data_IF_275447424368
#
_entry.id   IF_275447424368
#
_cell.length_a   1.000
_cell.length_b   1.000
_cell.length_c   1.000
_cell.angle_alpha   90.00
_cell.angle_beta   90.00
_cell.angle_gamma   90.00
#
_symmetry.space_group_name_H-M   'P 1'
#
loop_
_entity.id
_entity.type
_entity.pdbx_description
1 polymer ?
#
# COMPACT_ATOMS: atom_id res chain seq x y z
N UNK A 1 21.60 -4.72 13.64
CA UNK A 1 20.09 -5.55 12.35
C UNK A 1 19.88 -4.31 11.44
N UNK A 2 19.55 -4.74 10.50
CA UNK A 2 19.00 -3.80 8.91
C UNK A 2 17.48 -3.68 9.49
N UNK A 3 17.29 -2.35 10.07
CA UNK A 3 16.43 -2.15 9.69
C UNK A 3 15.65 -1.44 8.04
N UNK A 4 14.65 -2.22 7.54
CA UNK A 4 14.20 -1.51 6.77
C UNK A 4 13.30 -0.40 7.30
N UNK A 5 13.83 0.68 7.14
CA UNK A 5 13.17 1.77 7.69
C UNK A 5 11.92 1.67 6.93
N UNK A 6 10.59 1.80 7.11
CA UNK A 6 8.83 1.93 6.64
C UNK A 6 9.33 3.52 6.12
N UNK A 7 9.55 3.48 4.93
CA UNK A 7 10.27 4.84 4.24
C UNK A 7 9.33 3.72 2.67
N UNK A 8 7.97 4.32 2.87
CA UNK A 8 7.21 4.25 1.73
C UNK A 8 8.16 5.18 1.01
N UNK A 9 8.50 4.76 -0.31
CA UNK A 9 9.75 5.26 -1.36
C UNK A 9 8.80 6.38 -1.60
N UNK A 10 9.16 7.22 -0.92
CA UNK A 10 8.64 8.89 -1.75
C UNK A 10 9.31 8.97 -3.66
N UNK A 11 8.90 8.54 -4.18
CA UNK A 11 9.05 8.85 -5.40
C UNK A 11 9.60 10.00 -5.66
N UNK A 12 10.87 10.33 -6.18
CA UNK A 12 11.03 11.80 -6.38
C UNK A 12 10.23 12.63 -7.97
N UNK A 13 9.20 13.24 -7.80
CA UNK A 13 9.04 14.63 -8.41
C UNK A 13 9.42 14.48 -9.70
N UNK A 14 9.22 14.23 -11.02
CA UNK A 14 10.01 14.43 -12.00
C UNK A 14 9.70 16.03 -12.18
N UNK A 15 11.16 16.48 -12.41
CA UNK A 15 11.64 18.01 -12.79
C UNK A 15 11.06 18.27 -14.28
N UNK A 16 10.07 19.60 -14.50
CA UNK A 16 9.07 19.97 -15.90
C UNK A 16 10.25 19.98 -16.77
N UNK A 17 10.13 19.81 -18.25
CA UNK A 17 10.39 20.35 -19.12
C UNK A 17 9.35 20.72 -19.82
N UNK A 18 9.68 22.06 -20.30
CA UNK A 18 8.52 23.19 -20.87
C UNK A 18 8.53 22.16 -22.81
N UNK A 19 7.76 21.58 -23.29
CA UNK A 19 7.49 22.68 -24.53
C UNK A 19 6.76 23.39 -25.14
N UNK A 20 7.31 24.08 -25.79
CA UNK A 20 6.69 24.95 -26.39
C UNK A 20 5.73 24.65 -27.65
N UNK A 21 4.58 24.78 -27.67
CA UNK A 21 3.75 24.90 -28.55
C UNK A 21 3.81 25.59 -29.45
N UNK A 22 3.94 25.40 -31.36
CA UNK A 22 3.21 25.97 -32.03
C UNK A 22 1.87 26.12 -32.74
N UNK A 23 1.04 27.27 -32.72
CA UNK A 23 0.20 27.84 -33.62
C UNK A 23 -0.33 26.82 -34.88
N UNK A 24 -1.82 27.11 -34.61
CA UNK A 24 -2.49 26.74 -35.78
C UNK A 24 -2.54 27.79 -36.78
N UNK A 25 -2.92 27.55 -37.93
CA UNK A 25 -3.92 28.48 -38.50
C UNK A 25 -5.02 28.13 -39.62
N UNK A 26 -5.90 28.96 -39.83
CA UNK A 26 -7.39 28.93 -40.22
C UNK A 26 -7.74 28.59 -41.56
N UNK A 27 -8.77 28.06 -41.90
CA UNK A 27 -9.93 27.89 -43.01
C UNK A 27 -9.56 28.66 -43.97
N UNK A 28 -9.98 27.53 -45.06
CA UNK A 28 -10.70 28.43 -46.04
C UNK A 28 -11.76 27.44 -46.69
N UNK A 29 -13.11 27.85 -47.12
CA UNK A 29 -14.21 27.86 -47.63
C UNK A 29 -14.44 26.94 -48.84
N UNK A 30 -15.16 26.24 -49.33
CA UNK A 30 -15.99 26.21 -50.54
C UNK A 30 -15.25 25.56 -51.96
N UNK A 31 -15.84 24.51 -52.16
CA UNK A 31 -17.16 24.70 -53.79
C UNK A 31 -17.27 23.05 -54.17
N UNK A 32 -18.17 22.99 -54.86
CA UNK A 32 -19.03 21.84 -55.01
C UNK A 32 -18.45 21.80 -56.85
N UNK A 33 -17.86 19.87 -56.73
CA UNK A 33 -18.54 19.34 -57.98
C UNK A 33 -18.84 18.26 -57.93
N UNK A 34 -20.20 17.85 -58.83
CA UNK A 34 -20.72 16.58 -59.26
C UNK A 34 -19.85 15.93 -59.98
N UNK A 35 -19.81 14.88 -59.52
CA UNK A 35 -19.64 13.71 -60.80
C UNK A 35 -20.50 12.47 -60.07
N UNK A 36 -21.09 11.84 -61.12
CA UNK A 36 -21.95 10.49 -60.75
C UNK A 36 -21.05 9.27 -61.44
N UNK A 37 -20.47 8.55 -60.25
CA UNK A 37 -19.62 6.89 -60.80
C UNK A 37 -20.78 6.53 -59.69
N UNK A 38 -21.88 6.13 -60.39
CA UNK A 38 -22.18 4.68 -59.88
C UNK A 38 -21.50 3.68 -60.03
N UNK A 39 -20.93 2.64 -59.18
CA UNK A 39 -20.05 1.34 -59.11
C UNK A 39 -20.57 0.60 -58.13
N UNK A 40 -21.78 -0.37 -58.85
CA UNK A 40 -21.98 -1.76 -58.88
C UNK A 40 -21.32 -2.31 -57.57
N UNK A 41 -22.28 -2.33 -56.17
CA UNK A 41 -21.93 -3.12 -55.47
C UNK A 41 -21.94 -4.80 -55.91
N UNK A 42 -21.12 -5.54 -56.13
CA UNK A 42 -20.30 -6.66 -56.49
C UNK A 42 -21.11 -7.08 -55.32
N UNK A 43 -22.34 -8.40 -55.07
CA UNK A 43 -22.85 -9.36 -54.43
C UNK A 43 -21.48 -10.17 -54.53
N UNK A 44 -20.93 -10.10 -52.95
CA UNK A 44 -20.28 -10.85 -52.54
C UNK A 44 -21.54 -11.82 -51.84
N UNK A 45 -20.84 -13.28 -52.35
CA UNK A 45 -21.56 -14.00 -51.30
C UNK A 45 -21.60 -14.58 -50.29
N UNK A 46 -22.57 -14.51 -49.39
CA UNK A 46 -22.95 -14.85 -48.07
C UNK A 46 -22.01 -15.81 -47.81
N UNK A 47 -21.16 -15.62 -46.86
CA UNK A 47 -20.09 -15.63 -45.71
C UNK A 47 -20.66 -15.96 -44.99
N UNK A 48 -21.51 -16.59 -44.13
CA UNK A 48 -22.77 -16.24 -42.92
C UNK A 48 -21.99 -15.94 -41.64
N UNK A 49 -20.70 -16.59 -41.80
CA UNK A 49 -19.74 -16.11 -40.51
C UNK A 49 -19.27 -14.35 -40.52
N UNK A 50 -19.09 -13.50 -41.16
CA UNK A 50 -18.69 -12.09 -41.11
C UNK A 50 -19.85 -11.55 -40.66
N UNK A 51 -21.05 -11.40 -40.99
CA UNK A 51 -21.99 -10.80 -40.76
C UNK A 51 -22.64 -10.96 -38.98
N UNK A 52 -22.26 -12.38 -38.71
CA UNK A 52 -22.17 -12.69 -37.24
C UNK A 52 -21.19 -12.26 -36.43
N UNK A 53 -19.65 -12.07 -36.96
CA UNK A 53 -18.83 -10.85 -36.16
C UNK A 53 -19.00 -10.18 -36.13
N UNK A 54 -19.82 -9.48 -37.33
CA UNK A 54 -19.70 -7.74 -37.25
C UNK A 54 -20.50 -6.90 -36.19
N UNK A 55 -22.14 -8.26 -36.66
CA UNK A 55 -23.39 -8.03 -35.07
C UNK A 55 -22.57 -8.36 -33.68
N UNK A 56 -21.83 -9.07 -33.54
CA UNK A 56 -21.66 -9.60 -32.15
C UNK A 56 -20.45 -8.18 -31.67
N UNK A 57 -20.06 -7.69 -32.79
CA UNK A 57 -19.05 -6.74 -31.78
C UNK A 57 -19.76 -5.05 -31.89
N UNK A 58 -21.02 -4.99 -32.66
CA UNK A 58 -21.94 -3.78 -32.54
C UNK A 58 -22.49 -3.88 -31.34
N UNK A 59 -22.60 -5.13 -31.05
CA UNK A 59 -23.66 -5.30 -29.84
C UNK A 59 -23.03 -5.31 -28.19
N UNK A 60 -21.52 -6.09 -28.76
CA UNK A 60 -20.66 -5.94 -27.49
C UNK A 60 -20.31 -4.17 -27.40
N UNK A 61 -19.90 -3.36 -28.37
CA UNK A 61 -19.90 -2.06 -28.39
C UNK A 61 -21.10 -1.54 -27.51
N UNK A 62 -22.20 -1.62 -28.50
CA UNK A 62 -23.64 -0.91 -27.59
C UNK A 62 -23.82 -1.08 -26.39
N UNK A 63 -23.48 -2.36 -25.76
CA UNK A 63 -23.88 -2.81 -24.63
C UNK A 63 -22.22 -2.54 -23.97
N UNK A 64 -21.32 -2.29 -23.85
CA UNK A 64 -19.89 -2.06 -23.44
C UNK A 64 -20.63 0.08 -23.55
N UNK A 65 -20.66 0.60 -24.44
CA UNK A 65 -21.13 2.24 -24.17
C UNK A 65 -22.70 2.37 -23.35
N UNK A 66 -23.90 1.54 -23.37
CA UNK A 66 -24.99 1.29 -22.00
C UNK A 66 -24.03 1.54 -21.19
N UNK A 67 -23.65 0.96 -20.76
CA UNK A 67 -22.73 -0.07 -19.50
C UNK A 67 -22.09 1.51 -19.04
N UNK A 68 -21.08 1.69 -19.85
CA UNK A 68 -20.36 2.85 -19.51
C UNK A 68 -21.19 4.37 -19.18
N UNK A 69 -22.09 4.35 -20.12
CA UNK A 69 -22.96 5.80 -19.46
C UNK A 69 -23.84 5.45 -18.98
N UNK A 70 -24.52 4.90 -18.30
CA UNK A 70 -24.81 3.54 -16.93
C UNK A 70 -23.94 4.24 -15.71
N UNK A 71 -22.79 3.15 -15.78
CA UNK A 71 -21.54 3.61 -14.56
C UNK A 71 -21.59 5.31 -14.65
N UNK A 72 -21.26 6.13 -15.94
CA UNK A 72 -20.99 7.52 -15.38
C UNK A 72 -22.48 8.13 -14.65
N UNK A 73 -23.21 7.66 -15.20
CA UNK A 73 -24.31 8.45 -14.75
C UNK A 73 -24.48 8.05 -13.29
N UNK A 74 -24.24 7.08 -12.65
CA UNK A 74 -24.33 6.56 -11.39
C UNK A 74 -23.24 7.03 -10.52
N UNK A 75 -22.38 7.53 -11.08
CA UNK A 75 -21.19 7.95 -10.75
C UNK A 75 -21.40 9.56 -10.26
N UNK A 76 -22.54 10.05 -11.40
CA UNK A 76 -22.99 11.69 -10.86
C UNK A 76 -24.60 11.62 -10.02
N UNK A 77 -24.43 10.45 -9.61
CA UNK A 77 -25.81 10.63 -8.27
C UNK A 77 -25.21 9.94 -6.98
N UNK A 78 -24.29 9.57 -6.81
CA UNK A 78 -23.60 8.76 -5.86
C UNK A 78 -23.78 10.01 -4.51
N UNK A 79 -23.08 11.13 -4.54
CA UNK A 79 -23.36 12.44 -3.34
C UNK A 79 -24.52 13.18 -3.79
N UNK A 80 -24.77 13.93 -2.52
CA UNK A 80 -25.88 14.86 -2.29
C UNK A 80 -25.78 16.31 -3.43
N UNK A 81 -27.07 17.02 -3.95
CA UNK A 81 -26.86 17.64 -5.11
C UNK A 81 -25.73 18.83 -3.94
N UNK A 82 -26.07 19.26 -3.20
CA UNK A 82 -25.38 20.30 -2.47
C UNK A 82 -24.00 20.05 -2.65
N UNK A 83 -23.63 19.06 -2.08
CA UNK A 83 -21.91 18.78 -2.39
C UNK A 83 -21.57 18.95 -3.18
N UNK A 84 -22.12 17.48 -3.95
CA UNK A 84 -21.52 17.73 -5.44
C UNK A 84 -20.57 18.27 -6.13
N UNK A 85 -21.18 19.69 -6.28
CA UNK A 85 -20.21 21.24 -7.43
C UNK A 85 -18.66 21.03 -6.45
N UNK A 86 -18.68 21.92 -5.32
CA UNK A 86 -18.01 21.83 -4.68
C UNK A 86 -16.72 20.27 -5.01
N UNK A 87 -17.45 19.72 -4.23
CA UNK A 87 -16.38 18.21 -4.06
C UNK A 87 -15.23 18.09 -5.39
N UNK A 88 -16.32 18.33 -6.74
CA UNK A 88 -15.67 18.41 -7.97
C UNK A 88 -14.92 19.62 -8.19
N UNK A 89 -15.15 20.58 -7.78
CA UNK A 89 -14.71 21.63 -8.27
C UNK A 89 -12.99 21.26 -7.19
N UNK A 90 -12.90 20.99 -6.39
CA UNK A 90 -12.22 20.17 -5.62
C UNK A 90 -11.31 19.34 -5.86
N UNK A 91 -11.55 18.51 -6.29
CA UNK A 91 -11.10 17.69 -6.93
C UNK A 91 -10.22 17.69 -8.27
N UNK A 92 -10.73 18.52 -9.31
CA UNK A 92 -10.20 19.42 -9.86
C UNK A 92 -9.12 20.15 -9.67
N UNK A 93 -9.63 20.62 -8.72
CA UNK A 93 -8.28 22.27 -8.65
C UNK A 93 -7.24 20.88 -7.83
N UNK A 94 -7.34 20.50 -7.11
CA UNK A 94 -6.16 19.31 -7.06
C UNK A 94 -5.39 18.46 -8.68
N UNK A 95 -6.06 18.19 -8.92
CA UNK A 95 -5.40 17.46 -9.98
C UNK A 95 -4.70 18.64 -11.24
N UNK A 96 -4.94 20.28 -10.93
CA UNK A 96 -4.63 21.40 -11.53
C UNK A 96 -3.48 21.42 -10.83
N UNK A 97 -2.67 21.12 -9.71
CA UNK A 97 -2.15 21.32 -8.73
C UNK A 97 -2.03 22.74 -7.95
N UNK A 98 -3.60 23.44 -7.98
CA UNK A 98 -3.93 24.47 -6.99
C UNK A 98 -4.34 23.90 -6.17
N UNK A 99 -3.57 23.53 -4.96
CA UNK A 99 -3.70 23.03 -3.54
C UNK A 99 -4.53 23.96 -3.00
N UNK A 100 -4.42 24.96 -3.11
CA UNK A 100 -5.30 26.37 -2.14
C UNK A 100 -6.39 26.53 -2.32
N UNK A 101 -6.79 26.04 -3.80
CA UNK A 101 -8.33 26.14 -4.56
C UNK A 101 -8.78 24.70 -3.86
N UNK A 102 -8.33 24.38 -4.41
CA UNK A 102 -8.86 23.04 -3.86
C UNK A 102 -9.41 22.38 -2.21
N UNK A 103 -8.62 23.16 -1.51
CA UNK A 103 -8.28 22.88 0.09
C UNK A 103 -9.68 23.59 0.26
N UNK A 104 -10.01 24.88 -0.58
CA UNK A 104 -11.34 25.79 -0.23
C UNK A 104 -12.51 25.31 -0.46
N UNK A 105 -12.39 24.41 -1.98
CA UNK A 105 -13.66 23.85 -2.10
C UNK A 105 -14.06 22.33 -1.37
N UNK A 106 -13.01 21.65 -1.20
CA UNK A 106 -12.87 20.95 -0.29
C UNK A 106 -13.90 21.01 1.27
N UNK A 107 -12.93 22.13 1.90
CA UNK A 107 -13.54 22.44 2.95
C UNK A 107 -15.54 23.01 3.09
N UNK A 108 -15.42 23.46 2.01
CA UNK A 108 -16.75 24.12 1.87
C UNK A 108 -17.67 22.75 1.44
N UNK A 109 -17.02 21.77 1.02
CA UNK A 109 -18.17 20.55 0.58
C UNK A 109 -18.15 19.87 1.54
N UNK A 110 -17.48 19.52 2.68
CA UNK A 110 -17.40 18.74 4.18
C UNK A 110 -18.04 19.62 5.14
N UNK A 111 -18.06 21.09 4.84
CA UNK A 111 -19.25 21.67 6.16
C UNK A 111 -20.42 21.21 5.21
N UNK A 112 -20.69 21.59 4.32
CA UNK A 112 -22.24 21.44 3.88
C UNK A 112 -22.10 19.68 3.93
N UNK A 113 -21.27 18.92 3.71
CA UNK A 113 -22.28 18.00 3.93
C UNK A 113 -22.44 17.08 5.54
N UNK A 114 -21.86 17.74 6.41
CA UNK A 114 -21.86 18.25 8.73
C UNK A 114 -23.72 18.60 8.69
N UNK A 115 -24.16 19.79 7.39
CA UNK A 115 -25.24 19.68 7.73
C UNK A 115 -26.60 19.22 7.32
N UNK A 116 -26.14 18.17 6.78
CA UNK A 116 -26.96 17.11 5.66
C UNK A 116 -27.46 16.19 6.70
N UNK A 117 -28.56 15.77 6.93
CA UNK A 117 -28.95 14.31 7.22
C UNK A 117 -28.38 13.18 6.92
N UNK A 118 -28.55 12.12 7.26
CA UNK A 118 -27.27 10.56 7.23
C UNK A 118 -28.17 10.15 5.99
N UNK A 119 -29.29 10.21 5.93
CA UNK A 119 -30.38 9.62 5.04
C UNK A 119 -30.13 9.98 3.09
N UNK A 120 -29.72 11.55 3.40
CA UNK A 120 -28.97 12.04 1.98
C UNK A 120 -27.57 11.39 1.55
N UNK A 121 -26.93 10.64 2.27
CA UNK A 121 -25.74 10.51 1.55
C UNK A 121 -26.28 8.58 1.24
N UNK A 122 -27.58 7.86 1.63
CA UNK A 122 -27.32 6.50 0.97
C UNK A 122 -26.50 5.95 2.06
N UNK A 123 -26.45 4.71 1.14
CA UNK A 123 -25.37 3.59 1.47
C UNK A 123 -24.11 3.52 2.12
N UNK A 124 -23.94 3.28 3.65
CA UNK A 124 -22.25 3.79 4.49
C UNK A 124 -22.51 4.96 3.90
N UNK A 125 -23.45 6.19 4.78
CA UNK A 125 -22.92 7.34 4.66
C UNK A 125 -21.31 7.80 5.38
N UNK A 126 -20.87 7.50 6.70
CA UNK A 126 -19.71 7.40 7.13
C UNK A 126 -18.76 7.27 6.20
N UNK A 127 -18.77 5.99 5.10
CA UNK A 127 -17.47 5.96 4.61
C UNK A 127 -17.81 7.41 3.14
N UNK A 128 -18.77 7.69 2.68
CA UNK A 128 -18.75 9.08 1.88
C UNK A 128 -18.49 10.55 2.75
N UNK A 129 -18.57 10.58 4.07
CA UNK A 129 -18.81 11.44 4.59
C UNK A 129 -16.81 11.98 5.29
N UNK A 130 -16.89 10.36 5.49
CA UNK A 130 -14.70 10.65 6.03
C UNK A 130 -14.17 10.21 4.89
N UNK A 131 -14.65 9.59 3.08
CA UNK A 131 -14.38 9.81 2.12
C UNK A 131 -13.64 11.61 1.99
N UNK A 132 -14.59 12.63 1.82
CA UNK A 132 -14.65 14.10 2.00
C UNK A 132 -13.47 14.34 3.07
N UNK A 133 -13.35 14.64 4.11
CA UNK A 133 -12.48 14.46 4.63
C UNK A 133 -10.91 14.17 4.59
N UNK A 134 -10.65 12.72 4.25
CA UNK A 134 -9.70 12.18 3.84
C UNK A 134 -9.09 12.65 2.71
N UNK A 135 -10.39 13.07 1.85
CA UNK A 135 -9.20 13.79 0.53
C UNK A 135 -8.79 15.25 0.61
N UNK A 136 -9.78 15.83 1.56
CA UNK A 136 -9.26 17.17 2.34
C UNK A 136 -7.65 17.26 3.21
N UNK A 137 -7.67 16.47 3.82
CA UNK A 137 -6.56 15.85 4.55
C UNK A 137 -5.13 15.64 3.78
N UNK A 138 -5.42 14.71 2.11
CA UNK A 138 -4.77 14.26 1.45
C UNK A 138 -4.16 15.48 1.03
N UNK A 139 -4.63 16.38 0.46
CA UNK A 139 -4.44 17.98 -0.54
C UNK A 139 -3.77 18.72 0.73
N UNK A 140 -4.10 18.82 2.40
CA UNK A 140 -3.10 19.42 3.14
C UNK A 140 -1.88 19.07 3.26
N UNK A 141 -1.67 17.52 3.27
CA UNK A 141 -0.51 16.72 3.40
C UNK A 141 0.36 16.78 2.00
N UNK A 142 -0.13 16.69 0.75
CA UNK A 142 0.11 17.84 -0.52
C UNK A 142 0.59 19.44 -0.26
N UNK A 143 0.16 20.37 0.33
CA UNK A 143 0.27 21.87 0.06
C UNK A 143 1.49 22.00 1.49
N UNK A 144 1.90 20.51 2.08
CA UNK A 144 2.85 20.71 3.15
C UNK A 144 1.95 21.29 4.57
N UNK A 145 1.09 21.08 4.87
CA UNK A 145 0.24 21.15 5.84
C UNK A 145 -0.12 20.06 6.99
N UNK A 146 0.51 19.11 7.48
CA UNK A 146 1.14 18.29 7.87
C UNK A 146 -0.02 18.37 9.44
N UNK A 147 -0.09 19.41 9.91
CA UNK A 147 -0.52 19.53 11.01
C UNK A 147 -2.63 19.88 11.10
N UNK A 148 -2.61 20.82 10.21
CA UNK A 148 -3.51 20.66 9.36
C UNK A 148 -4.41 19.26 9.08
N UNK A 149 -3.64 19.19 8.53
CA UNK A 149 -4.30 17.41 7.92
C UNK A 149 -4.41 16.56 9.28
N UNK A 150 -3.25 16.54 9.96
CA UNK A 150 -3.58 15.62 11.15
C UNK A 150 -4.85 15.96 12.05
N UNK A 151 -5.18 16.96 11.97
CA UNK A 151 -6.62 17.17 12.66
C UNK A 151 -7.45 17.03 12.12
N UNK A 152 -7.64 17.01 10.50
CA UNK A 152 -8.94 16.41 9.79
C UNK A 152 -8.60 14.80 9.89
N UNK A 153 -7.85 14.23 9.77
CA UNK A 153 -7.86 12.90 9.88
C UNK A 153 -8.04 12.21 11.67
N UNK A 154 -7.74 13.46 12.86
CA UNK A 154 -8.63 13.04 13.98
C UNK A 154 -9.74 13.26 13.89
N UNK A 155 -10.36 13.85 13.67
CA UNK A 155 -11.90 14.85 13.64
C UNK A 155 -13.01 13.26 12.61
N UNK A 156 -11.94 12.77 11.44
CA UNK A 156 -13.04 12.14 10.65
C UNK A 156 -13.08 10.73 11.62
N UNK A 157 -11.92 10.16 12.35
CA UNK A 157 -11.89 9.37 13.10
C UNK A 157 -13.04 9.10 14.41
N UNK A 158 -12.72 10.60 14.79
CA UNK A 158 -13.96 10.52 16.24
C UNK A 158 -15.21 10.47 15.90
N UNK A 159 -15.79 10.81 14.72
CA UNK A 159 -17.05 10.78 14.30
C UNK A 159 -17.49 9.49 13.94
N UNK A 160 -16.39 8.72 13.06
CA UNK A 160 -16.55 7.25 12.87
C UNK A 160 -16.65 6.44 14.58
N UNK A 161 -15.79 6.71 15.48
CA UNK A 161 -15.55 5.98 16.59
C UNK A 161 -16.87 6.58 17.48
N UNK A 162 -17.56 7.71 17.72
CA UNK A 162 -19.06 8.37 17.70
C UNK A 162 -20.45 7.83 16.97
N UNK A 163 -19.79 7.06 15.94
CA UNK A 163 -21.04 6.60 15.16
C UNK A 163 -21.71 5.09 15.51
N UNK A 164 -23.09 5.04 15.23
CA UNK A 164 -23.65 3.75 16.03
C UNK A 164 -24.08 2.83 14.87
N UNK A 165 -24.07 1.91 14.41
CA UNK A 165 -24.24 1.00 13.41
C UNK A 165 -23.29 0.77 12.05
N UNK A 166 -22.43 1.02 12.26
CA UNK A 166 -20.85 1.24 11.04
C UNK A 166 -21.39 -0.31 10.59
N UNK A 167 -21.06 -0.03 9.09
CA UNK A 167 -21.10 -1.21 8.36
C UNK A 167 -19.55 -1.84 8.19
N UNK A 168 -19.05 -3.10 8.22
CA UNK A 168 -17.56 -3.62 8.29
C UNK A 168 -16.77 -2.59 6.99
N UNK A 169 -17.12 -2.07 6.18
CA UNK A 169 -16.18 -1.39 5.62
C UNK A 169 -16.21 -0.08 5.88
N UNK A 170 -16.93 0.53 7.03
CA UNK A 170 -16.97 1.78 7.80
C UNK A 170 -15.99 1.55 8.94
N UNK A 171 -15.95 0.18 9.36
CA UNK A 171 -15.26 -0.18 10.70
C UNK A 171 -13.89 -0.50 10.13
N UNK A 172 -13.81 -1.01 8.85
CA UNK A 172 -12.59 -0.79 8.32
C UNK A 172 -11.53 0.70 7.65
N UNK A 173 -13.01 1.78 7.32
CA UNK A 173 -12.17 2.59 7.08
C UNK A 173 -11.47 3.44 7.88
N UNK A 174 -12.59 2.99 9.83
CA UNK A 174 -11.82 3.55 10.60
C UNK A 174 -10.54 2.85 11.08
N UNK A 175 -10.11 1.80 10.88
CA UNK A 175 -8.85 1.13 10.99
C UNK A 175 -7.72 1.89 10.47
N UNK A 176 -7.95 2.08 9.23
CA UNK A 176 -7.20 2.52 8.32
C UNK A 176 -7.21 4.14 8.53
N UNK A 177 -7.56 5.00 8.58
CA UNK A 177 -7.42 6.25 9.32
C UNK A 177 -6.93 6.36 10.31
N UNK A 178 -6.96 5.28 11.54
CA UNK A 178 -6.16 5.08 13.00
C UNK A 178 -4.47 4.71 12.76
N UNK A 179 -5.01 3.73 11.62
CA UNK A 179 -3.41 3.49 11.12
C UNK A 179 -2.79 4.28 10.38
N UNK A 180 -3.13 5.30 9.65
CA UNK A 180 -2.40 6.75 8.90
C UNK A 180 -2.28 7.65 10.77
N UNK A 181 -3.12 7.79 11.34
CA UNK A 181 -2.31 9.08 12.78
C UNK A 181 -1.53 8.20 13.05
N UNK A 182 -1.39 7.28 13.39
CA UNK A 182 -0.30 6.21 13.92
C UNK A 182 1.39 6.55 13.29
N UNK A 183 0.84 6.11 11.63
CA UNK A 183 2.20 6.55 10.99
C UNK A 183 2.95 8.03 11.18
N UNK A 184 1.82 9.15 11.01
CA UNK A 184 1.89 10.49 11.18
C UNK A 184 2.13 10.84 12.12
N UNK A 185 1.63 10.09 13.43
CA UNK A 185 2.23 10.07 15.16
C UNK A 185 4.14 10.07 15.02
N UNK A 186 4.30 8.91 14.67
CA UNK A 186 5.90 8.94 14.07
C UNK A 186 6.50 9.74 13.60
N UNK A 187 6.04 10.09 12.26
CA UNK A 187 6.71 10.83 11.17
C UNK A 187 7.20 11.97 11.85
N UNK A 188 6.07 12.56 12.43
CA UNK A 188 5.88 14.13 13.23
C UNK A 188 6.20 13.75 14.69
N UNK A 189 6.96 13.36 14.99
CA UNK A 189 7.65 12.72 16.15
C UNK A 189 6.63 13.85 17.63
N UNK A 190 5.16 13.01 17.42
CA UNK A 190 3.78 13.02 18.11
C UNK A 190 4.74 12.18 19.93
N UNK A 191 3.93 12.45 21.04
CA UNK A 191 4.32 11.26 22.27
C UNK A 191 3.81 10.15 21.79
N UNK A 192 4.62 9.26 22.56
CA UNK A 192 4.43 7.78 22.20
C UNK A 192 2.96 7.25 22.26
N UNK A 193 2.59 7.96 23.68
CA UNK A 193 1.05 7.48 24.02
C UNK A 193 0.38 7.87 23.01
N UNK A 194 0.25 8.82 22.21
CA UNK A 194 -0.36 9.49 20.87
C UNK A 194 -0.04 8.13 19.77
N UNK A 195 1.26 7.90 19.60
CA UNK A 195 1.01 7.03 18.42
C UNK A 195 0.33 5.63 18.67
N UNK A 196 0.83 5.30 20.18
CA UNK A 196 0.73 3.73 20.49
C UNK A 196 -1.18 3.58 20.39
N UNK A 197 -1.76 4.92 21.22
CA UNK A 197 -3.16 4.86 21.02
C UNK A 197 -3.84 4.88 19.70
N UNK A 198 -3.47 5.14 19.04
CA UNK A 198 -4.12 5.07 17.07
C UNK A 198 -3.82 3.60 16.79
N UNK A 199 -2.12 3.46 16.96
CA UNK A 199 -2.13 2.07 16.54
C UNK A 199 -2.92 0.71 17.27
N UNK A 200 -3.01 1.06 18.10
CA UNK A 200 -4.14 -0.06 19.39
C UNK A 200 -5.40 0.01 18.89
N UNK A 201 -5.84 1.05 18.78
CA UNK A 201 -7.73 1.03 17.90
C UNK A 201 -7.35 0.35 16.46
N UNK A 202 -6.40 0.78 15.89
CA UNK A 202 -6.35 -0.35 14.55
C UNK A 202 -6.29 -1.52 15.02
N UNK A 203 -5.57 -1.96 15.50
CA UNK A 203 -5.30 -3.59 15.71
C UNK A 203 -6.40 -3.86 16.28
N UNK A 204 -7.52 -3.58 17.63
CA UNK A 204 -8.55 -3.93 17.90
C UNK A 204 -9.65 -4.01 17.24
N UNK A 205 -9.89 -2.82 16.73
CA UNK A 205 -11.08 -2.58 15.84
C UNK A 205 -11.08 -3.73 14.22
N UNK A 206 -9.49 -3.37 14.22
CA UNK A 206 -9.46 -4.86 12.86
C UNK A 206 -9.98 -6.29 12.95
N UNK A 207 -9.60 -6.51 14.59
CA UNK A 207 -9.45 -8.09 15.29
C UNK A 207 -10.97 -8.23 15.36
N UNK A 208 -11.78 -6.80 15.37
CA UNK A 208 -12.90 -7.08 16.03
C UNK A 208 -13.99 -7.13 14.89
N UNK A 209 -13.53 -6.76 13.62
CA UNK A 209 -14.01 -6.61 12.46
C UNK A 209 -14.16 -8.14 11.97
N UNK A 210 -12.60 -8.73 11.91
CA UNK A 210 -12.07 -10.13 11.56
C UNK A 210 -13.15 -11.48 12.10
N UNK A 211 -13.44 -11.19 13.51
CA UNK A 211 -14.25 -11.79 14.72
C UNK A 211 -15.69 -12.01 14.22
N UNK A 212 -16.44 -10.73 13.74
CA UNK A 212 -17.43 -10.53 13.80
C UNK A 212 -18.35 -10.82 11.94
N UNK A 213 -17.16 -10.51 11.41
CA UNK A 213 -17.38 -11.13 9.65
C UNK A 213 -16.89 -12.27 9.83
N UNK A 214 -16.70 -13.24 10.92
CA UNK A 214 -15.47 -14.46 10.67
C UNK A 214 -14.66 -14.76 9.78
N UNK A 215 -13.90 -15.72 10.57
CA UNK A 215 -12.48 -15.42 9.86
C UNK A 215 -12.34 -16.18 8.38
N UNK A 216 -12.94 -17.12 8.08
CA UNK A 216 -13.38 -17.00 6.69
C UNK A 216 -13.30 -16.45 5.70
N UNK A 217 -13.51 -15.24 5.78
CA UNK A 217 -13.37 -14.15 4.59
C UNK A 217 -12.18 -13.88 4.28
N UNK A 218 -11.28 -14.45 3.27
CA UNK A 218 -11.56 -13.57 1.59
C UNK A 218 -11.88 -12.34 1.79
N UNK A 219 -11.34 -11.02 3.10
CA UNK A 219 -12.10 -9.94 2.62
C UNK A 219 -12.07 -9.18 1.59
N UNK A 220 -12.65 -9.72 0.61
CA UNK A 220 -13.32 -9.41 -0.85
C UNK A 220 -13.22 -10.33 -1.97
N UNK A 221 -14.05 -11.24 -1.80
CA UNK A 221 -15.56 -11.89 -2.99
C UNK A 221 -16.07 -11.12 -2.44
N UNK A 222 -16.33 -9.94 -3.21
CA UNK A 222 -17.29 -8.89 -3.16
C UNK A 222 -18.76 -9.33 -4.18
N UNK A 223 -19.60 -8.67 -3.37
CA UNK A 223 -20.85 -8.75 -3.74
C UNK A 223 -21.03 -7.81 -5.04
N UNK A 224 -21.33 -7.79 -6.44
CA UNK A 224 -21.21 -6.84 -7.38
C UNK A 224 -21.53 -5.58 -7.41
N UNK A 225 -22.66 -5.29 -6.46
CA UNK A 225 -23.26 -3.45 -6.81
C UNK A 225 -22.73 -2.90 -5.92
N UNK A 226 -22.12 -3.54 -4.21
CA UNK A 226 -21.70 -2.35 -3.00
C UNK A 226 -20.30 -2.08 -3.53
N UNK A 227 -19.54 -3.15 -4.12
CA UNK A 227 -18.24 -2.81 -4.57
C UNK A 227 -17.79 -1.73 -5.54
N UNK A 228 -19.33 -1.45 -6.53
CA UNK A 228 -19.28 -0.76 -7.82
C UNK A 228 -19.22 0.90 -7.11
N UNK A 229 -20.22 0.80 -5.90
CA UNK A 229 -20.36 2.08 -5.35
C UNK A 229 -18.85 2.87 -4.57
N UNK A 230 -18.46 1.78 -3.81
CA UNK A 230 -16.85 2.02 -3.19
C UNK A 230 -16.35 2.27 -4.24
N UNK A 231 -15.90 1.43 -5.41
CA UNK A 231 -14.77 2.22 -6.25
C UNK A 231 -15.43 3.29 -7.07
N UNK A 232 -16.47 3.49 -7.27
CA UNK A 232 -16.73 4.97 -7.54
C UNK A 232 -16.80 6.07 -6.72
N UNK A 233 -17.20 6.15 -5.41
CA UNK A 233 -16.85 7.23 -4.39
C UNK A 233 -14.64 6.69 -4.35
N UNK A 234 -14.30 5.70 -4.26
CA UNK A 234 -12.78 5.82 -3.89
C UNK A 234 -11.85 6.28 -5.51
N UNK A 235 -12.73 6.29 -6.50
CA UNK A 235 -12.01 6.81 -8.04
C UNK A 235 -12.82 8.61 -8.11
N UNK A 236 -13.97 8.95 -7.76
CA UNK A 236 -14.04 10.65 -8.01
C UNK A 236 -13.13 10.97 -7.05
N UNK A 237 -13.22 10.82 -5.25
CA UNK A 237 -12.59 11.38 -4.56
C UNK A 237 -11.34 11.41 -4.96
N UNK A 238 -10.72 10.35 -5.60
CA UNK A 238 -9.24 9.97 -5.78
C UNK A 238 -8.42 10.01 -4.42
N UNK A 239 -9.04 8.98 -3.70
CA UNK A 239 -8.88 8.40 -2.19
C UNK A 239 -7.07 7.66 -2.50
N UNK A 240 -6.24 7.93 -1.32
CA UNK A 240 -5.01 7.55 -1.34
C UNK A 240 -5.40 6.53 -1.31
N UNK A 241 -4.16 5.86 -2.50
CA UNK A 241 -4.02 3.97 -2.52
C UNK A 241 -4.36 2.95 -0.89
N UNK A 242 -4.04 3.60 0.49
CA UNK A 242 -3.76 2.86 1.32
C UNK A 242 -5.30 2.77 1.63
N UNK A 243 -6.21 3.99 1.34
CA UNK A 243 -8.01 3.76 1.96
C UNK A 243 -8.29 2.41 0.70
N UNK A 244 -7.92 2.18 -0.24
CA UNK A 244 -8.08 1.68 -0.94
C UNK A 244 -8.03 0.32 -1.00
N UNK A 245 -7.29 -0.54 -0.34
CA UNK A 245 -6.45 -2.00 0.26
C UNK A 245 -7.04 -1.91 1.21
N UNK A 246 -8.30 -2.66 2.12
CA UNK A 246 -7.98 -3.47 3.30
C UNK A 246 -6.74 -4.42 3.84
N UNK A 247 -5.97 -3.65 4.17
CA UNK A 247 -4.74 -4.20 4.85
C UNK A 247 -4.52 -4.26 6.24
N UNK A 248 -5.43 -5.72 6.36
CA UNK A 248 -5.60 -6.07 7.96
C UNK A 248 -4.42 -6.40 8.43
N UNK A 249 -3.39 -6.45 7.68
CA UNK A 249 -1.87 -6.97 8.92
C UNK A 249 -1.17 -6.01 8.65
N UNK A 250 -0.86 -4.87 8.05
CA UNK A 250 -0.55 -3.61 8.05
C UNK A 250 -0.46 -2.78 9.40
N UNK A 251 -2.19 -2.53 10.08
CA UNK A 251 -1.97 -2.43 11.84
C UNK A 251 -1.35 -3.21 12.31
N UNK A 252 -1.25 -4.34 12.43
CA UNK A 252 -0.30 -5.54 13.76
C UNK A 252 0.76 -5.38 13.52
N UNK A 253 1.24 -5.20 12.23
CA UNK A 253 2.77 -4.81 11.99
C UNK A 253 3.32 -3.70 12.13
N UNK A 254 2.65 -2.42 12.27
CA UNK A 254 3.16 -0.79 12.85
C UNK A 254 2.85 -1.19 14.09
N UNK A 255 1.79 -1.49 14.70
CA UNK A 255 2.54 -2.14 16.60
C UNK A 255 3.15 -2.70 17.04
N UNK A 256 3.34 -4.02 16.42
CA UNK A 256 4.60 -4.92 16.54
C UNK A 256 5.91 -3.59 16.49
N UNK A 257 5.79 -3.14 15.34
CA UNK A 257 6.97 -1.97 14.84
C UNK A 257 7.58 -1.48 15.86
N UNK A 258 6.23 -0.40 16.71
CA UNK A 258 6.09 0.61 17.59
C UNK A 258 6.83 -0.53 18.96
N UNK A 259 6.33 -1.05 19.18
CA UNK A 259 6.58 -1.85 20.73
C UNK A 259 8.00 -2.39 20.11
N UNK A 260 8.90 -2.82 19.42
CA UNK A 260 10.05 -2.93 19.13
C UNK A 260 11.31 -1.59 18.92
N UNK A 261 10.41 -1.03 18.68
CA UNK A 261 11.24 0.60 18.57
C UNK A 261 10.86 1.11 20.33
N UNK A 262 10.23 1.37 21.14
CA UNK A 262 10.00 1.31 22.41
C UNK A 262 10.23 0.58 23.31
N UNK A 263 10.94 -0.60 23.18
CA UNK A 263 11.49 -1.77 24.17
C UNK A 263 10.44 -2.79 24.57
N UNK A 264 9.51 -2.46 24.52
CA UNK A 264 8.17 -3.28 24.79
C UNK A 264 7.94 -4.56 23.70
N UNK A 265 9.09 -5.51 23.95
CA UNK A 265 9.15 -6.31 22.92
C UNK A 265 8.03 -7.41 22.84
N UNK A 266 8.36 -7.97 24.28
CA UNK A 266 7.30 -9.29 24.61
C UNK A 266 5.68 -8.57 24.18
N UNK A 267 5.23 -7.51 23.69
CA UNK A 267 3.54 -7.67 22.71
C UNK A 267 3.87 -7.23 21.54
N UNK A 268 5.36 -7.01 20.97
CA UNK A 268 5.78 -7.26 19.38
C UNK A 268 5.26 -8.23 18.73
N UNK A 269 5.97 -9.32 19.63
CA UNK A 269 6.14 -10.75 19.13
C UNK A 269 5.16 -11.56 18.91
N UNK A 270 3.61 -11.52 19.95
CA UNK A 270 2.68 -12.16 19.36
C UNK A 270 2.05 -11.25 18.26
N UNK A 271 2.02 -9.94 18.10
CA UNK A 271 1.24 -9.30 17.24
C UNK A 271 1.84 -9.98 15.69
N UNK A 272 3.27 -9.85 15.79
CA UNK A 272 3.66 -10.44 14.21
C UNK A 272 3.18 -11.60 14.17
N UNK A 273 2.95 -13.10 15.04
CA UNK A 273 2.63 -13.91 14.79
C UNK A 273 1.01 -13.90 14.27
N UNK A 274 0.28 -13.19 14.72
CA UNK A 274 -0.86 -13.16 14.78
C UNK A 274 -0.99 -12.90 13.37
N UNK A 275 -0.45 -11.96 13.11
CA UNK A 275 -0.34 -10.97 11.13
C UNK A 275 0.15 -12.20 10.50
N UNK A 276 1.31 -12.87 10.88
CA UNK A 276 1.38 -14.67 9.91
C UNK A 276 0.36 -15.51 10.03
N UNK A 277 -0.14 -15.61 10.80
CA UNK A 277 -1.56 -16.31 10.70
C UNK A 277 -2.80 -16.13 9.99
N UNK A 278 -2.76 -14.80 10.10
CA UNK A 278 -3.67 -14.02 8.84
C UNK A 278 -3.52 -14.26 7.64
N UNK A 279 -2.07 -13.54 7.52
CA UNK A 279 -1.47 -13.81 6.06
C UNK A 279 -1.11 -15.10 5.26
N UNK A 280 -0.57 -15.97 5.98
CA UNK A 280 -0.54 -17.72 5.54
C UNK A 280 -1.00 -18.60 6.87
N UNK A 281 -2.22 -18.39 6.86
CA UNK A 281 -3.36 -19.70 7.52
C UNK A 281 -2.95 -20.77 7.24
N UNK A 282 -2.64 -21.73 8.50
CA UNK A 282 -2.34 -23.17 8.23
C UNK A 282 -3.33 -24.09 7.40
N UNK A 283 -3.22 -24.57 6.13
CA UNK A 283 -4.28 -24.90 5.63
C UNK A 283 -3.93 -24.65 3.80
N UNK A 284 -4.21 -22.91 3.84
CA UNK A 284 -3.94 -22.66 2.74
C UNK A 284 -2.55 -22.80 1.73
N UNK A 285 -2.91 -23.32 0.85
CA UNK A 285 -1.53 -24.17 0.06
C UNK A 285 -1.47 -23.38 -0.78
N UNK A 286 -1.61 -22.46 -1.58
CA UNK A 286 -1.33 -21.43 -2.60
C UNK A 286 -1.37 -20.04 -2.08
N UNK A 287 -1.18 -19.21 -1.05
CA UNK A 287 -1.12 -17.81 -1.10
C UNK A 287 -0.64 -17.17 -2.02
N UNK A 288 -0.62 -15.79 -2.20
CA UNK A 288 0.02 -15.10 -3.60
C UNK A 288 1.31 -14.98 -3.31
N UNK A 289 1.85 -14.42 -4.30
CA UNK A 289 3.19 -14.34 -4.30
C UNK A 289 3.78 -12.84 -3.22
N UNK A 290 2.45 -11.81 -3.34
CA UNK A 290 3.15 -11.22 -2.37
C UNK A 290 2.65 -11.01 -0.91
N UNK A 291 1.63 -12.06 -0.51
CA UNK A 291 1.65 -12.36 0.67
C UNK A 291 2.50 -13.34 1.47
N UNK A 292 3.13 -14.54 0.61
CA UNK A 292 4.73 -14.78 0.85
C UNK A 292 5.44 -14.35 1.25
N UNK A 293 5.78 -13.19 0.44
CA UNK A 293 6.77 -11.83 0.77
C UNK A 293 6.22 -11.23 1.80
N UNK A 294 5.44 -10.62 1.97
CA UNK A 294 5.26 -10.08 3.24
C UNK A 294 5.43 -10.77 4.84
N UNK A 295 4.74 -12.33 4.27
CA UNK A 295 5.35 -13.06 5.38
C UNK A 295 6.80 -13.77 5.71
N UNK A 296 7.17 -13.27 4.52
CA UNK A 296 8.57 -13.70 5.00
C UNK A 296 9.22 -11.87 5.51
N UNK A 297 8.89 -10.95 5.11
CA UNK A 297 8.91 -9.95 6.05
C UNK A 297 8.50 -9.91 7.77
N UNK A 298 7.77 -10.41 8.05
CA UNK A 298 7.24 -10.94 9.35
C UNK A 298 8.18 -11.58 9.76
N UNK A 299 8.10 -12.91 9.01
CA UNK A 299 9.41 -13.79 9.94
C UNK A 299 10.46 -12.73 9.99
N UNK A 300 11.28 -11.99 8.83
CA UNK A 300 12.39 -11.68 9.47
C UNK A 300 12.59 -10.54 10.81
N UNK A 301 11.65 -9.74 10.71
CA UNK A 301 10.94 -8.82 11.62
C UNK A 301 10.89 -9.28 13.31
N UNK A 302 9.98 -10.75 13.10
CA UNK A 302 10.26 -11.25 14.51
C UNK A 302 11.26 -11.87 14.41
N UNK A 303 12.78 -12.27 13.95
CA UNK A 303 14.01 -12.31 14.41
C UNK A 303 14.89 -11.05 14.45
N UNK A 304 14.11 -10.01 14.07
CA UNK A 304 14.63 -9.09 14.78
C UNK A 304 14.40 -8.70 15.99
N UNK A 305 12.76 -8.85 16.28
CA UNK A 305 12.30 -8.84 17.94
C UNK A 305 13.01 -9.70 18.90
N UNK A 306 13.17 -10.98 18.44
CA UNK A 306 13.98 -12.27 19.44
C UNK A 306 15.58 -11.69 19.97
N UNK A 307 16.54 -10.80 18.74
CA UNK A 307 17.91 -10.14 19.03
C UNK A 307 17.52 -8.91 19.92
N UNK A 308 16.38 -8.43 19.92
CA UNK A 308 16.63 -6.81 20.60
C UNK A 308 17.50 -7.12 22.07
N UNK A 309 17.94 -6.43 22.64
CA UNK A 309 18.40 -6.68 24.20
C UNK A 309 19.85 -7.52 24.09
N UNK A 310 19.61 -8.25 25.18
CA UNK A 310 20.55 -9.12 25.24
C UNK A 310 20.42 -10.77 24.64
N UNK A 311 20.53 -10.95 23.65
CA UNK A 311 19.59 -11.95 23.51
C UNK A 311 20.09 -13.41 24.39
N UNK A 312 19.66 -14.62 24.81
CA UNK A 312 20.03 -15.87 25.55
C UNK A 312 20.37 -16.34 24.25
N UNK A 313 21.28 -17.62 24.12
CA UNK A 313 21.45 -18.47 22.91
C UNK A 313 20.30 -19.11 22.52
N UNK A 314 19.02 -19.56 23.29
CA UNK A 314 18.42 -19.95 22.40
C UNK A 314 17.49 -19.06 22.19
N UNK A 315 17.23 -17.71 22.40
CA UNK A 315 16.75 -16.80 21.62
C UNK A 315 17.51 -16.52 20.13
N UNK A 316 18.44 -16.33 20.17
CA UNK A 316 19.59 -16.35 19.12
C UNK A 316 19.20 -17.71 17.82
N UNK A 317 19.08 -18.65 18.10
CA UNK A 317 18.68 -19.97 17.24
C UNK A 317 17.17 -19.63 16.67
N UNK A 318 16.28 -19.44 17.95
CA UNK A 318 15.19 -19.06 17.33
C UNK A 318 15.23 -18.36 16.72
N UNK A 319 15.59 -16.42 16.31
CA UNK A 319 15.42 -15.61 15.55
C UNK A 319 16.24 -16.28 14.35
N UNK A 320 17.46 -17.32 14.39
CA UNK A 320 18.29 -17.55 13.08
C UNK A 320 16.89 -18.56 12.15
N UNK A 321 16.48 -19.66 12.91
CA UNK A 321 15.30 -19.98 12.03
C UNK A 321 14.34 -19.49 11.50
N UNK A 322 14.00 -18.37 12.03
CA UNK A 322 12.73 -17.28 11.44
C UNK A 322 13.39 -16.49 10.57
N UNK A 323 14.56 -15.84 10.11
CA UNK A 323 15.51 -15.67 8.72
C UNK A 323 15.42 -17.03 7.92
N UNK A 324 16.14 -18.17 8.63
CA UNK A 324 16.44 -19.23 7.71
C UNK A 324 14.93 -19.58 6.80
N UNK A 325 13.68 -19.52 7.85
CA UNK A 325 12.16 -19.57 7.10
C UNK A 325 12.26 -18.32 6.30
N UNK A 326 12.23 -17.17 6.43
CA UNK A 326 11.89 -16.11 5.68
C UNK A 326 12.68 -16.11 4.32
N UNK A 327 14.20 -16.51 4.15
CA UNK A 327 14.90 -16.74 2.88
C UNK A 327 14.53 -17.91 2.32
N UNK A 328 14.10 -19.20 2.98
CA UNK A 328 13.42 -19.99 1.92
C UNK A 328 11.45 -19.80 1.28
N UNK A 329 10.88 -18.96 2.45
CA UNK A 329 10.07 -18.62 1.69
C UNK A 329 10.21 -17.72 0.42
N UNK A 330 11.07 -16.70 0.24
CA UNK A 330 11.24 -15.64 -0.60
C UNK A 330 11.86 -16.44 -1.90
N UNK A 331 12.84 -17.58 -1.49
CA UNK A 331 13.57 -18.35 -2.70
C UNK A 331 12.73 -19.04 -3.29
N UNK A 332 11.34 -19.75 -2.51
CA UNK A 332 10.08 -20.12 -3.56
C UNK A 332 9.65 -19.57 -3.88
N UNK A 333 8.60 -18.50 -3.94
CA UNK A 333 8.17 -17.49 -4.17
C UNK A 333 9.16 -17.02 -5.49
N UNK A 334 10.00 -17.01 -5.48
CA UNK A 334 10.93 -16.15 -6.37
C UNK A 334 10.92 -17.48 -7.75
N UNK A 335 11.08 -18.53 -7.86
CA UNK A 335 10.78 -19.20 -8.43
C UNK A 335 9.71 -20.12 -8.83
N UNK A 336 8.77 -19.74 -8.02
CA UNK A 336 7.33 -20.11 -8.66
C UNK A 336 6.86 -18.67 -9.76
N UNK A 337 6.90 -17.60 -8.93
CA UNK A 337 6.43 -16.46 -9.84
C UNK A 337 7.38 -15.67 -10.71
N UNK A 338 8.00 -15.93 -11.22
CA UNK A 338 8.95 -15.08 -12.08
C UNK A 338 8.64 -14.31 -12.94
N UNK A 339 6.97 -14.48 -13.20
CA UNK A 339 6.72 -13.75 -14.59
C UNK A 339 6.01 -12.70 -13.74
N UNK A 340 6.13 -11.73 -12.78
CA UNK A 340 5.58 -11.18 -11.82
C UNK A 340 6.45 -10.11 -11.25
N UNK A 341 7.15 -9.24 -11.69
CA UNK A 341 8.30 -8.59 -11.14
C UNK A 341 7.74 -7.67 -10.05
N UNK A 342 6.50 -7.49 -10.56
CA UNK A 342 5.78 -6.15 -9.13
C UNK A 342 5.46 -6.96 -8.21
N UNK A 343 5.07 -8.14 -8.35
CA UNK A 343 4.95 -8.83 -6.86
C UNK A 343 6.06 -9.48 -6.06
N UNK A 344 6.94 -9.41 -7.00
CA UNK A 344 8.20 -9.67 -6.66
C UNK A 344 9.14 -8.71 -5.97
N UNK A 345 8.82 -7.72 -6.63
CA UNK A 345 9.58 -6.29 -6.08
C UNK A 345 9.84 -6.22 -4.13
N UNK A 346 8.73 -6.54 -3.44
CA UNK A 346 8.63 -6.30 -2.15
C UNK A 346 9.81 -7.64 -1.55
N UNK A 347 9.55 -9.07 -2.14
CA UNK A 347 10.65 -10.05 -2.04
C UNK A 347 11.92 -9.58 -2.01
N UNK A 348 12.24 -8.80 -2.80
CA UNK A 348 13.57 -8.88 -3.49
C UNK A 348 14.22 -7.62 -2.26
N UNK A 349 13.37 -6.55 -1.68
CA UNK A 349 13.92 -5.67 -0.61
C UNK A 349 13.75 -6.45 0.98
N UNK A 350 12.84 -7.87 0.92
CA UNK A 350 13.12 -8.48 2.35
C UNK A 350 14.29 -9.43 2.61
N UNK A 351 14.68 -9.55 0.66
CA UNK A 351 15.84 -10.71 0.91
C UNK A 351 17.05 -9.83 1.08
N UNK A 352 17.32 -8.19 0.54
CA UNK A 352 18.48 -8.03 1.30
C UNK A 352 18.80 -7.60 2.80
N UNK A 353 17.70 -7.14 3.27
CA UNK A 353 17.46 -7.48 5.38
C UNK A 353 17.34 -8.89 5.35
N UNK A 354 16.85 -9.67 5.31
CA UNK A 354 16.95 -11.11 5.64
C UNK A 354 18.82 -11.22 5.78
N UNK A 355 18.96 -11.33 4.81
CA UNK A 355 20.68 -11.61 4.45
C UNK A 355 21.50 -10.77 4.92
N UNK A 356 21.13 -9.66 5.68
CA UNK A 356 21.70 -8.77 6.61
C UNK A 356 21.91 -9.23 7.51
N UNK A 357 20.34 -9.21 7.73
CA UNK A 357 20.61 -10.19 9.51
C UNK A 357 20.86 -11.28 9.54
N UNK A 358 20.84 -12.21 8.84
CA UNK A 358 21.57 -13.66 8.97
C UNK A 358 22.93 -13.76 9.43
N UNK A 359 23.81 -12.43 8.65
CA UNK A 359 25.54 -12.11 8.67
C UNK A 359 25.60 -11.65 10.17
N UNK A 360 24.33 -10.36 10.75
CA UNK A 360 24.90 -10.24 11.73
C UNK A 360 24.85 -11.50 13.30
N UNK A 361 23.68 -12.56 12.91
CA UNK A 361 23.56 -13.62 13.73
C UNK A 361 24.71 -14.41 13.97
N UNK A 362 25.17 -14.57 12.50
CA UNK A 362 26.30 -15.20 12.42
C UNK A 362 28.07 -14.97 12.78
N UNK A 363 27.78 -13.51 13.01
CA UNK A 363 28.94 -12.71 13.22
C UNK A 363 29.09 -12.96 15.16
N UNK A 364 27.84 -12.17 15.34
CA UNK A 364 27.51 -12.81 16.74
C UNK A 364 27.72 -14.24 17.77
N UNK A 365 28.01 -15.65 16.76
CA UNK A 365 28.26 -16.51 16.74
C UNK A 365 29.89 -17.14 17.03
N UNK A 366 30.61 -16.07 16.03
CA UNK A 366 31.93 -16.15 15.85
C UNK A 366 31.99 -16.81 14.51
N UNK A 367 30.71 -17.13 13.78
CA UNK A 367 31.27 -17.54 12.34
C UNK A 367 31.38 -16.54 11.04
N UNK A 368 32.55 -16.12 11.65
CA UNK A 368 32.92 -15.08 10.50
C UNK A 368 33.05 -15.15 9.47
N UNK A 369 33.52 -16.57 8.57
CA UNK A 369 33.04 -16.66 6.83
C UNK A 369 31.94 -16.62 6.43
N UNK A 370 31.05 -17.45 7.33
CA UNK A 370 29.29 -17.46 6.99
C UNK A 370 28.86 -16.01 7.21
N UNK A 371 29.26 -15.29 7.94
CA UNK A 371 28.53 -13.95 8.11
C UNK A 371 29.04 -13.42 7.36
N UNK A 372 30.58 -12.99 6.40
CA UNK A 372 30.78 -12.31 5.30
C UNK A 372 30.01 -13.00 3.95
N UNK A 373 29.45 -14.23 3.82
CA UNK A 373 28.80 -14.79 2.82
C UNK A 373 27.69 -14.06 3.04
N UNK A 374 26.93 -13.91 3.69
CA UNK A 374 25.64 -13.75 3.82
C UNK A 374 25.80 -11.87 3.61
N UNK A 375 26.74 -11.26 4.39
CA UNK A 375 26.84 -9.63 4.16
C UNK A 375 27.32 -9.30 2.59
N UNK A 376 27.71 -10.24 1.80
CA UNK A 376 28.22 -9.87 0.47
C UNK A 376 26.70 -10.07 -0.61
N UNK A 377 26.18 -11.44 0.21
CA UNK A 377 25.04 -11.62 -0.62
C UNK A 377 23.76 -10.55 -0.45
N UNK A 378 23.78 -9.42 0.89
CA UNK A 378 22.86 -8.23 1.14
C UNK A 378 23.21 -7.46 0.18
N UNK A 379 24.47 -7.33 0.31
CA UNK A 379 25.40 -5.89 -0.86
C UNK A 379 24.94 -6.41 -2.37
N UNK A 380 24.99 -7.25 -2.75
CA UNK A 380 24.95 -7.48 -4.23
C UNK A 380 23.60 -7.19 -4.49
N UNK A 381 22.14 -7.75 -3.22
CA UNK A 381 20.79 -7.44 -3.29
C UNK A 381 20.60 -6.03 -3.45
N UNK A 382 21.31 -5.56 -2.66
CA UNK A 382 21.17 -3.89 -2.40
C UNK A 382 21.30 -3.21 -3.59
N UNK A 383 22.35 -3.73 -4.05
CA UNK A 383 23.01 -2.93 -5.25
C UNK A 383 22.31 -3.20 -6.81
N UNK A 384 21.72 -3.96 -6.21
CA UNK A 384 20.35 -4.63 -7.49
C UNK A 384 19.14 -3.60 -7.38
N UNK A 385 18.93 -3.59 -6.19
CA UNK A 385 17.59 -2.66 -5.65
C UNK A 385 17.94 -1.02 -5.88
N UNK A 386 19.19 -0.42 -5.86
CA UNK A 386 19.87 1.02 -6.03
C UNK A 386 18.97 1.24 -4.28
N UNK A 387 19.60 0.77 -3.45
CA UNK A 387 19.18 0.38 -1.69
C UNK A 387 20.95 1.47 -1.51
N UNK A 388 20.97 2.64 -1.50
CA UNK A 388 22.29 3.08 -0.78
C UNK A 388 22.48 2.79 0.44
N UNK A 389 21.38 2.68 1.45
CA UNK A 389 21.69 3.03 3.05
C UNK A 389 21.99 1.15 2.54
N UNK A 390 21.19 0.32 2.46
CA UNK A 390 22.01 -1.18 2.55
C UNK A 390 22.58 -1.50 1.92
N UNK A 391 23.80 -0.94 0.79
CA UNK A 391 24.93 -1.23 0.58
C UNK A 391 26.12 -0.86 1.40
N UNK A 392 25.63 0.64 1.99
CA UNK A 392 26.59 1.20 2.78
C UNK A 392 27.08 0.50 4.52
N UNK A 393 25.55 0.19 4.83
CA UNK A 393 25.56 -1.27 6.02
C UNK A 393 26.18 -2.39 6.14
N UNK A 394 26.19 -2.81 4.42
CA UNK A 394 26.67 -4.24 3.57
C UNK A 394 28.02 -4.28 4.05
N UNK A 395 28.49 -3.36 3.10
CA UNK A 395 29.87 -2.76 3.31
C UNK A 395 30.61 -2.47 4.50
N UNK A 396 30.04 -1.72 5.26
CA UNK A 396 30.60 -1.66 6.52
C UNK A 396 30.55 -2.35 7.36
N UNK A 397 29.79 -3.78 7.75
CA UNK A 397 29.67 -5.06 8.14
C UNK A 397 30.71 -6.37 7.45
N UNK A 398 30.74 -5.94 6.08
CA UNK A 398 32.06 -6.90 5.74
C UNK A 398 33.12 -6.55 5.82
N UNK A 399 33.50 -5.04 6.23
CA UNK A 399 35.32 -4.14 6.84
C UNK A 399 34.98 -4.83 8.11
N UNK A 400 33.88 -4.58 9.21
CA UNK A 400 34.36 -5.23 10.65
C UNK A 400 34.53 -6.72 10.32
N UNK A 401 34.12 -7.68 10.01
CA UNK A 401 34.03 -8.85 9.52
C UNK A 401 35.57 -9.19 9.31
N UNK A 402 35.82 -8.85 8.01
CA UNK A 402 37.24 -9.02 7.75
C UNK A 402 38.65 -8.42 8.70
N UNK A 403 38.43 -7.84 9.59
CA UNK A 403 39.25 -7.53 10.82
C UNK A 403 39.51 -8.26 11.93
N UNK A 404 38.21 -8.50 12.08
CA UNK A 404 37.67 -9.53 13.23
C UNK A 404 38.49 -11.16 12.66
N UNK A 405 38.27 -11.16 11.46
CA UNK A 405 39.20 -12.40 11.31
C UNK A 405 40.34 -12.49 11.19
N UNK A 406 41.08 -11.20 10.58
CA UNK A 406 42.57 -11.16 10.93
C UNK A 406 43.27 -10.90 12.63
N UNK A 407 42.20 -10.37 13.60
CA UNK A 407 42.14 -10.74 14.78
C UNK A 407 42.40 -11.57 15.38
N UNK A 408 41.46 -13.12 14.69
CA UNK A 408 40.74 -14.21 15.12
C UNK A 408 42.64 -14.68 14.98
N UNK A 409 42.86 -14.97 13.58
CA UNK A 409 44.03 -15.65 12.77
C UNK A 409 45.41 -15.30 13.41
N UNK A 410 45.74 -13.66 13.72
CA UNK A 410 46.47 -13.26 14.77
C UNK A 410 47.09 -14.26 16.36
N UNK A 411 45.75 -14.24 16.76
CA UNK A 411 45.75 -14.53 18.30
C UNK A 411 46.50 -16.11 17.77
N UNK A 412 45.60 -16.66 16.81
CA UNK A 412 45.80 -18.53 16.36
C UNK A 412 47.59 -18.74 16.63
N UNK A 413 47.81 -17.80 15.83
CA UNK A 413 49.57 -17.93 15.32
C UNK A 413 50.38 -17.81 16.31
N UNK A 414 49.89 -16.94 17.69
CA UNK A 414 50.76 -16.65 18.67
C UNK A 414 50.63 -18.01 19.74
N UNK A 415 49.33 -18.61 19.90
CA UNK A 415 48.66 -19.53 20.82
C UNK A 415 49.63 -21.06 20.41
N UNK A 416 50.01 -21.02 18.68
CA UNK A 416 50.77 -22.04 18.18
C UNK A 416 52.62 -21.86 17.92
N UNK A 417 53.26 -21.06 18.49
CA UNK A 417 54.16 -20.44 19.02
C UNK A 417 54.67 -20.52 20.91
#
# INVERSE_FOLDING_TARGET
MFRLASRQLKRPTPAIRRAVAPSAPSAVLASAHCSRHASTIASLGSNSKVGTIFAALILLGATSTAYGIYEFYTMFTVWPKEVRSDLRAGIKAKNQEDLGLSERYLRRALETAHTLPLEAFGTDPYLKLSGIAIALAGVLEAADKPKEAYEAYTVALQELQGAQGLSGKERLRAVAVAHKLGEMAEAYQRPEDEEERWLVYAVEEVLRVLRDEGVDTQLAAPTHDADQELKTIVAELELPKWVAKTDVVAPLTALGAFYNRTRKQEYAIPLYLSALNVILPPGNKNPSAENRCRGADLMNSLADSLMLGAPTPERRRQAELWVDRALGVIEKTRNEDKSDPEALSHCALVLAAALFNKGSMREMTGDLPSAKTSYTDSRKQSFLLKDRDGLLQAETAIRRVDRLTREKEAKTSITDK
#
